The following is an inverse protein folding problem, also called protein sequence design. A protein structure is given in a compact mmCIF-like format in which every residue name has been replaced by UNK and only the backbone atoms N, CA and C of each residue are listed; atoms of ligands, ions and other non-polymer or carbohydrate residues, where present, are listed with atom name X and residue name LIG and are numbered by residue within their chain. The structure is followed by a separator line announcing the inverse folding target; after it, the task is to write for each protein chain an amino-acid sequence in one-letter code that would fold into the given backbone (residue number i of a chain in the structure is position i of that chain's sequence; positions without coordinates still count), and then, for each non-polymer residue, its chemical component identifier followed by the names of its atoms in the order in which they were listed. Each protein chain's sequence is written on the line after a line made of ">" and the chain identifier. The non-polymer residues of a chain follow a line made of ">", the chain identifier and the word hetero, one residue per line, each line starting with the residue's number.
data_IF_122116703000
#
_entry.id   IF_122116703000
#
_cell.length_a   1.000
_cell.length_b   1.000
_cell.length_c   1.000
_cell.angle_alpha   90.00
_cell.angle_beta   90.00
_cell.angle_gamma   90.00
#
_symmetry.space_group_name_H-M   'P 1'
#
loop_
_entity.id
_entity.type
_entity.pdbx_description
1 polymer ?
#
# COMPACT_ATOMS: atom_id res chain seq x y z
N UNK A 1 -0.90 -48.49 -33.61
CA UNK A 1 -0.73 -46.79 -34.16
C UNK A 1 -0.93 -46.28 -33.65
N UNK A 2 -2.39 -46.65 -33.12
CA UNK A 2 -3.53 -45.21 -31.87
C UNK A 2 -3.62 -45.33 -31.08
N UNK A 3 -2.41 -46.23 -30.34
CA UNK A 3 -2.71 -45.72 -28.84
C UNK A 3 -1.12 -44.86 -28.63
N UNK A 4 -0.89 -44.95 -29.75
CA UNK A 4 1.04 -44.16 -29.11
C UNK A 4 0.07 -42.34 -29.41
N UNK A 5 -0.45 -42.63 -30.47
CA UNK A 5 -1.03 -40.98 -31.03
C UNK A 5 -2.10 -40.40 -29.40
N UNK A 6 -2.45 -41.11 -28.89
CA UNK A 6 -3.45 -40.99 -27.49
C UNK A 6 -3.00 -40.59 -26.34
N UNK A 7 -1.35 -41.04 -26.34
CA UNK A 7 -0.85 -40.60 -25.12
C UNK A 7 -0.23 -39.42 -25.22
N UNK A 8 0.29 -39.23 -26.81
CA UNK A 8 0.81 -38.16 -27.29
C UNK A 8 -0.29 -36.67 -27.30
N UNK A 9 -1.30 -36.75 -27.48
CA UNK A 9 -2.36 -35.77 -27.20
C UNK A 9 -2.98 -35.91 -26.17
N UNK A 10 -2.53 -36.73 -24.76
CA UNK A 10 -2.92 -36.51 -23.14
C UNK A 10 -1.32 -36.06 -22.84
N UNK A 11 -0.51 -35.88 -23.00
CA UNK A 11 0.53 -35.27 -22.69
C UNK A 11 0.70 -33.65 -22.92
N UNK A 12 0.43 -33.36 -24.02
CA UNK A 12 0.03 -31.97 -24.84
C UNK A 12 -0.53 -31.31 -23.77
N UNK A 13 -2.15 -32.01 -23.13
CA UNK A 13 -3.21 -31.25 -22.93
C UNK A 13 -2.84 -30.56 -21.57
N UNK A 14 -2.16 -30.81 -20.51
CA UNK A 14 -1.51 -30.71 -19.31
C UNK A 14 -0.84 -29.34 -19.02
N UNK A 15 0.07 -29.00 -19.98
CA UNK A 15 1.13 -27.61 -19.92
C UNK A 15 0.16 -26.02 -20.61
N UNK A 16 -1.16 -26.27 -20.38
CA UNK A 16 -1.66 -24.58 -20.90
C UNK A 16 -2.36 -24.84 -19.16
N UNK A 17 -1.82 -25.00 -18.07
CA UNK A 17 -2.37 -24.11 -17.15
C UNK A 17 -1.56 -23.29 -17.11
N UNK A 18 -1.32 -22.01 -17.36
CA UNK A 18 -0.91 -20.85 -17.67
C UNK A 18 -1.06 -20.18 -16.30
N UNK A 19 0.07 -19.71 -15.60
CA UNK A 19 -0.47 -19.03 -14.29
C UNK A 19 -0.61 -17.88 -14.08
N UNK A 20 -2.29 -18.02 -14.11
CA UNK A 20 -3.08 -17.02 -13.86
C UNK A 20 -2.31 -16.03 -12.71
N UNK A 21 -1.52 -15.13 -12.98
CA UNK A 21 -1.18 -14.41 -12.07
C UNK A 21 -2.11 -12.97 -11.95
N UNK A 22 -2.83 -13.36 -10.95
CA UNK A 22 -3.48 -12.56 -10.21
C UNK A 22 -2.75 -11.06 -9.72
N UNK A 23 -2.50 -10.24 -10.99
CA UNK A 23 -1.79 -8.85 -10.69
C UNK A 23 -2.76 -8.32 -9.63
N UNK A 24 -2.49 -7.92 -8.41
CA UNK A 24 -2.73 -6.94 -7.72
C UNK A 24 -3.18 -6.26 -8.43
N UNK A 25 -4.50 -5.73 -8.06
CA UNK A 25 -5.32 -4.56 -8.62
C UNK A 25 -5.29 -3.75 -7.61
N UNK A 26 -5.40 -2.52 -6.82
CA UNK A 26 -4.99 -1.63 -5.94
C UNK A 26 -6.49 -1.09 -6.36
N UNK A 27 -7.34 -1.26 -4.92
CA UNK A 27 -8.93 -1.05 -5.63
C UNK A 27 -9.42 0.13 -4.61
N UNK A 28 -8.43 1.12 -4.38
CA UNK A 28 -8.82 2.22 -3.77
C UNK A 28 -8.24 3.52 -4.44
N UNK A 29 -7.27 3.05 -5.23
CA UNK A 29 -6.88 4.46 -6.32
C UNK A 29 -7.74 5.39 -6.86
N UNK A 30 -7.87 6.50 -6.26
CA UNK A 30 -8.47 7.92 -6.67
C UNK A 30 -7.89 9.25 -7.06
N UNK A 31 -8.09 9.26 -8.67
CA UNK A 31 -7.45 10.58 -9.43
C UNK A 31 -8.25 11.79 -8.76
N UNK A 32 -9.54 11.38 -8.37
CA UNK A 32 -10.16 12.81 -7.87
C UNK A 32 -9.90 13.67 -6.47
N UNK A 33 -9.02 12.54 -5.73
CA UNK A 33 -8.69 12.13 -4.16
C UNK A 33 -7.99 14.49 -3.97
N UNK A 34 -8.41 14.70 -3.10
CA UNK A 34 -7.58 16.21 -3.06
C UNK A 34 -6.06 15.89 -2.68
N UNK A 35 -5.24 16.91 -3.08
CA UNK A 35 -4.31 17.04 -2.57
C UNK A 35 -3.97 17.24 -1.19
N UNK A 36 -3.34 16.60 -0.51
CA UNK A 36 -2.73 16.50 0.22
C UNK A 36 -1.84 17.52 1.02
N UNK A 37 -2.86 18.28 1.84
CA UNK A 37 -2.06 19.15 2.92
C UNK A 37 -0.76 19.42 3.53
N UNK A 38 0.18 20.07 3.56
CA UNK A 38 1.44 20.06 4.49
C UNK A 38 1.20 20.57 5.68
N UNK A 39 1.80 20.19 6.85
CA UNK A 39 1.25 21.06 7.83
C UNK A 39 2.71 22.20 7.92
N UNK A 40 3.10 22.80 9.26
CA UNK A 40 4.39 23.92 9.08
C UNK A 40 5.46 22.47 9.56
N UNK A 41 4.94 21.50 10.32
CA UNK A 41 6.04 20.60 10.38
C UNK A 41 6.49 19.73 9.90
N UNK A 42 5.97 19.50 8.65
CA UNK A 42 6.26 19.11 7.58
C UNK A 42 5.64 17.71 7.13
N UNK A 43 4.52 17.77 7.25
CA UNK A 43 3.79 16.24 7.68
C UNK A 43 2.31 16.54 7.24
N UNK A 44 1.64 15.44 6.67
CA UNK A 44 0.23 15.61 6.08
C UNK A 44 -1.01 15.86 7.32
N UNK A 45 -1.74 16.78 6.59
CA UNK A 45 -2.83 17.06 7.64
C UNK A 45 -3.96 15.52 6.95
N UNK A 46 -4.07 15.25 8.22
CA UNK A 46 -5.31 13.99 7.83
C UNK A 46 -6.52 14.40 9.07
N UNK A 47 -7.41 14.88 8.87
CA UNK A 47 -9.36 15.13 9.01
C UNK A 47 -9.64 13.90 9.76
N UNK A 48 -9.70 12.82 8.54
CA UNK A 48 -11.02 11.50 8.35
C UNK A 48 -10.31 10.45 8.79
N UNK A 49 -11.17 9.69 9.88
CA UNK A 49 -10.83 7.78 10.06
C UNK A 49 -11.44 7.45 8.85
N UNK A 50 -10.55 6.32 8.64
CA UNK A 50 -11.07 4.95 7.68
C UNK A 50 -12.30 4.32 8.90
N UNK A 51 -13.31 3.83 7.62
CA UNK A 51 -14.61 3.26 8.50
C UNK A 51 -13.96 2.00 7.97
N UNK A 52 -13.32 1.57 6.47
CA UNK A 52 -12.67 -0.03 6.06
C UNK A 52 -11.76 -0.02 6.87
N UNK A 53 -11.92 -1.41 7.45
CA UNK A 53 -10.84 -2.10 8.36
C UNK A 53 -9.48 -2.77 7.63
N UNK A 54 -9.73 -2.52 5.89
CA UNK A 54 -8.46 -2.69 5.27
C UNK A 54 -7.68 -2.11 4.91
N UNK A 55 -8.03 -0.67 4.85
CA UNK A 55 -7.21 0.55 4.51
C UNK A 55 -5.84 0.40 5.03
N UNK A 56 -4.58 0.40 4.44
CA UNK A 56 -3.22 0.20 5.07
C UNK A 56 -3.10 -0.64 5.22
N UNK A 57 -4.05 -1.29 5.78
CA UNK A 57 -3.40 -3.26 6.60
C UNK A 57 -3.70 -4.36 5.46
N UNK A 58 -4.32 -4.10 4.01
CA UNK A 58 -3.96 -4.76 3.23
C UNK A 58 -3.48 -4.37 1.60
N UNK A 59 -2.91 -5.18 0.98
CA UNK A 59 -2.23 -5.25 -0.16
C UNK A 59 -2.79 -4.56 -1.39
N UNK A 60 -4.36 -5.03 -1.25
CA UNK A 60 -5.08 -4.22 -2.61
C UNK A 60 -5.79 -3.34 -1.68
N UNK A 61 -5.71 -2.84 -0.40
CA UNK A 61 -5.75 -1.01 0.17
C UNK A 61 -5.12 -0.47 0.95
N UNK A 62 -4.13 -0.29 -0.20
CA UNK A 62 -2.82 0.52 0.79
C UNK A 62 -2.87 1.97 0.65
N UNK A 63 -2.27 2.45 1.36
CA UNK A 63 -2.44 3.82 1.58
C UNK A 63 -1.72 4.56 0.46
N UNK A 64 -2.51 5.12 -0.21
CA UNK A 64 -2.00 6.04 -2.05
C UNK A 64 -1.55 7.01 -1.55
N UNK A 65 0.07 7.55 -1.32
CA UNK A 65 0.56 8.55 -0.84
C UNK A 65 0.57 9.60 -2.06
N UNK A 66 0.50 9.81 -3.28
CA UNK A 66 0.90 10.33 -4.12
C UNK A 66 0.87 11.85 -3.90
N UNK A 67 1.96 12.67 -3.78
CA UNK A 67 1.87 13.89 -4.00
C UNK A 67 3.05 14.58 -4.73
N UNK A 68 2.76 15.17 -6.19
CA UNK A 68 3.78 16.00 -6.89
C UNK A 68 4.89 15.31 -7.07
N UNK A 69 5.12 14.30 -6.95
CA UNK A 69 6.88 13.52 -7.47
C UNK A 69 6.98 12.26 -6.97
N UNK A 70 7.13 11.16 -7.17
CA UNK A 70 7.87 10.23 -6.52
C UNK A 70 9.14 9.77 -6.41
N UNK A 71 10.03 11.09 -7.02
CA UNK A 71 11.82 10.91 -7.04
C UNK A 71 12.16 10.35 -5.59
N UNK A 72 11.33 11.34 -4.52
CA UNK A 72 12.12 10.68 -3.32
C UNK A 72 10.89 9.69 -2.48
N UNK A 73 10.77 7.90 -3.06
CA UNK A 73 10.00 7.00 -2.80
C UNK A 73 9.58 7.18 -1.23
N UNK A 74 10.57 7.69 -0.63
CA UNK A 74 10.13 7.79 1.18
C UNK A 74 9.67 9.00 1.80
N UNK A 75 9.92 10.02 1.24
CA UNK A 75 9.31 11.05 1.87
C UNK A 75 7.53 11.45 2.26
N UNK A 76 7.04 11.13 1.27
CA UNK A 76 5.41 11.11 1.19
C UNK A 76 5.01 9.93 2.23
N UNK A 77 5.32 8.83 2.22
CA UNK A 77 5.01 7.88 3.43
C UNK A 77 5.51 8.08 4.99
N UNK A 78 6.67 8.84 5.30
CA UNK A 78 7.15 9.34 6.06
C UNK A 78 6.48 10.76 6.64
N UNK A 79 5.62 11.32 5.53
CA UNK A 79 5.02 12.58 6.03
C UNK A 79 3.61 12.17 6.59
N UNK A 80 3.26 11.43 6.18
CA UNK A 80 1.65 10.73 6.12
C UNK A 80 1.95 9.45 7.59
N UNK A 81 2.76 9.20 8.30
CA UNK A 81 3.33 7.80 8.99
C UNK A 81 3.62 9.14 10.47
N UNK A 82 4.20 10.18 10.01
CA UNK A 82 4.47 11.19 10.98
C UNK A 82 3.42 12.25 11.24
N UNK A 83 2.04 12.23 10.75
CA UNK A 83 0.75 12.33 11.23
C UNK A 83 -0.22 11.36 12.37
N UNK A 84 0.36 10.42 12.76
CA UNK A 84 -0.04 9.53 13.09
C UNK A 84 0.34 9.04 14.66
N UNK A 85 -0.44 8.34 15.59
CA UNK A 85 -0.11 8.52 16.79
C UNK A 85 -0.85 6.90 16.76
N UNK A 86 -0.24 6.18 18.14
CA UNK A 86 -1.04 5.13 18.55
C UNK A 86 -2.22 5.55 18.99
N UNK A 87 -3.09 4.61 19.56
CA UNK A 87 -4.92 5.07 20.11
C UNK A 87 -5.03 6.35 21.08
N UNK A 88 -3.81 5.75 21.65
CA UNK A 88 -4.04 6.96 23.02
C UNK A 88 -2.89 8.31 22.91
N UNK A 89 -2.72 8.25 21.90
CA UNK A 89 -1.39 9.57 20.96
C UNK A 89 -0.17 9.01 21.60
N UNK A 90 0.30 7.86 21.63
CA UNK A 90 1.79 7.19 21.53
C UNK A 90 2.21 7.75 20.81
N UNK A 91 3.80 8.27 20.61
CA UNK A 91 4.34 8.63 19.66
C UNK A 91 4.94 7.19 18.74
N UNK A 92 4.93 6.89 17.52
CA UNK A 92 5.35 5.54 16.99
C UNK A 92 6.28 5.61 16.52
N UNK A 93 7.20 4.67 16.23
CA UNK A 93 8.23 4.79 15.36
C UNK A 93 7.81 3.52 14.15
N UNK A 94 8.47 3.32 13.44
CA UNK A 94 8.65 3.28 12.08
C UNK A 94 9.55 2.62 11.01
N UNK A 95 9.82 1.40 10.84
CA UNK A 95 10.95 1.46 9.52
C UNK A 95 10.12 0.69 8.41
N UNK A 96 10.57 1.40 7.45
CA UNK A 96 10.35 0.04 5.75
C UNK A 96 11.20 -0.89 5.95
N UNK A 97 10.66 -2.41 5.91
CA UNK A 97 11.19 -3.53 5.80
C UNK A 97 11.08 -3.94 4.46
N UNK A 98 10.32 -3.64 3.23
CA UNK A 98 10.26 -4.54 1.98
C UNK A 98 9.53 -3.39 1.29
N UNK A 99 9.34 -3.73 -0.22
CA UNK A 99 9.16 -2.99 -0.98
C UNK A 99 8.64 -4.66 -2.13
N UNK A 100 7.42 -4.67 -1.90
CA UNK A 100 6.76 -5.94 -2.04
C UNK A 100 5.43 -5.10 -3.70
N UNK A 101 5.03 -6.91 -3.57
CA UNK A 101 3.47 -6.95 -4.41
C UNK A 101 3.29 -5.87 -5.64
N UNK A 102 4.32 -6.50 -6.62
CA UNK A 102 4.14 -5.61 -7.69
C UNK A 102 2.64 -5.40 -8.62
N UNK A 103 1.80 -4.04 -8.91
CA UNK A 103 0.53 -3.79 -9.11
C UNK A 103 0.87 -2.56 -10.17
N UNK A 104 0.11 -3.44 -11.49
CA UNK A 104 0.03 -1.97 -12.66
C UNK A 104 -0.08 -0.25 -12.34
N UNK A 105 0.92 0.64 -12.87
CA UNK A 105 0.56 2.06 -13.10
C UNK A 105 1.10 2.18 -14.13
N UNK A 106 0.19 3.29 -14.48
CA UNK A 106 0.42 5.00 -15.84
C UNK A 106 1.78 5.46 -14.99
N UNK A 107 1.98 5.59 -14.20
CA UNK A 107 2.79 6.79 -12.79
C UNK A 107 4.16 6.65 -13.28
N UNK A 108 4.51 5.47 -14.06
CA UNK A 108 5.85 4.27 -13.78
C UNK A 108 6.34 4.64 -15.26
N UNK A 109 7.13 4.43 -16.01
CA UNK A 109 7.94 4.33 -16.68
C UNK A 109 7.88 2.88 -17.39
N UNK A 110 8.09 2.01 -16.14
CA UNK A 110 8.09 0.41 -16.22
C UNK A 110 6.68 -0.15 -16.41
N UNK A 111 5.20 0.90 -16.43
CA UNK A 111 3.96 0.55 -16.30
C UNK A 111 3.95 -0.39 -14.87
N UNK A 112 4.49 -0.38 -14.14
CA UNK A 112 4.46 -1.29 -12.57
C UNK A 112 5.04 -0.48 -12.12
N UNK A 113 4.55 -0.65 -10.51
CA UNK A 113 5.05 -0.28 -9.20
C UNK A 113 4.97 -1.20 -7.84
N UNK A 114 5.71 -1.40 -7.34
CA UNK A 114 5.62 -2.08 -5.65
C UNK A 114 4.93 -1.32 -4.78
N UNK A 115 4.65 -2.06 -3.78
CA UNK A 115 4.19 -1.33 -2.49
C UNK A 115 5.10 -1.35 -1.77
N UNK A 116 5.34 -0.24 -0.89
CA UNK A 116 6.52 -0.26 0.26
C UNK A 116 5.26 -0.91 1.59
N UNK A 117 6.36 -1.41 2.33
CA UNK A 117 5.79 -2.29 3.28
C UNK A 117 6.21 -1.05 5.07
N UNK A 118 5.69 -0.40 5.50
CA UNK A 118 6.30 -0.19 7.01
C UNK A 118 5.71 -1.00 7.82
N UNK A 119 6.72 -1.21 9.08
CA UNK A 119 6.39 -1.98 10.21
C UNK A 119 6.31 -1.00 10.71
N UNK A 120 5.39 -0.58 12.15
CA UNK A 120 5.06 0.40 12.77
C UNK A 120 4.85 -0.35 14.38
N UNK A 121 5.86 0.53 15.27
CA UNK A 121 5.77 0.29 16.99
C UNK A 121 5.48 1.36 17.69
N UNK A 122 4.59 1.35 18.77
CA UNK A 122 4.58 2.32 19.96
C UNK A 122 4.97 1.04 21.35
N UNK A 123 4.66 1.74 22.29
CA UNK A 123 5.09 1.50 23.24
C UNK A 123 3.81 0.72 23.87
N UNK A 124 3.72 -0.25 24.86
CA UNK A 124 2.32 -1.34 25.02
C UNK A 124 1.53 -1.85 23.98
N UNK A 125 2.43 -1.97 22.23
CA UNK A 125 2.25 -2.92 21.46
C UNK A 125 2.69 -4.13 21.33
N UNK A 126 1.40 -5.53 21.28
CA UNK A 126 1.80 -6.29 21.54
C UNK A 126 3.10 -6.76 20.61
N UNK A 127 2.93 -6.69 19.33
CA UNK A 127 2.92 -6.44 17.95
C UNK A 127 3.20 -5.63 17.03
N UNK A 128 4.18 -5.43 16.19
CA UNK A 128 4.41 -4.65 15.27
C UNK A 128 3.04 -4.59 13.85
N UNK A 129 2.87 -3.44 13.92
CA UNK A 129 1.73 -3.23 12.67
C UNK A 129 2.00 -3.00 11.26
N UNK A 130 1.84 -3.54 10.36
CA UNK A 130 2.28 -3.62 8.98
C UNK A 130 0.97 -2.72 7.90
N UNK A 131 2.17 -1.50 7.80
CA UNK A 131 0.83 -1.01 6.43
C UNK A 131 1.59 -0.65 5.38
N UNK A 132 0.94 -0.87 3.83
CA UNK A 132 1.17 -1.05 3.04
C UNK A 132 1.11 0.40 1.85
N UNK A 133 2.08 0.87 1.60
CA UNK A 133 1.90 2.60 1.08
C UNK A 133 2.24 2.22 -0.50
N UNK A 134 1.40 3.19 -1.47
CA UNK A 134 1.25 3.17 -2.46
C UNK A 134 2.36 4.15 -3.08
N UNK A 135 3.45 4.71 -3.67
CA UNK A 135 3.78 6.22 -3.92
C UNK A 135 3.37 6.47 -4.74
N UNK A 136 2.79 6.07 -5.91
CA UNK A 136 2.47 5.73 -7.16
C UNK A 136 1.29 6.64 -7.64
N UNK A 137 0.13 6.18 -6.48
CA UNK A 137 -0.91 6.70 -7.22
C UNK A 137 -1.83 7.55 -6.10
N UNK A 138 -2.81 8.10 -6.45
CA UNK A 138 -3.56 8.73 -5.56
C UNK A 138 -4.77 8.26 -4.80
N UNK A 139 -5.15 8.70 -3.90
CA UNK A 139 -6.28 8.11 -3.30
C UNK A 139 -6.77 9.04 -2.37
N UNK A 140 -7.84 8.73 -1.42
CA UNK A 140 -7.87 9.70 -0.04
C UNK A 140 -7.70 9.07 1.02
N UNK A 141 -6.64 10.40 2.22
CA UNK A 141 -5.83 10.21 2.81
C UNK A 141 -6.64 9.79 4.11
N UNK A 142 -7.09 8.52 4.74
CA UNK A 142 -7.59 8.42 6.30
C UNK A 142 -6.62 7.77 7.32
N UNK A 143 -7.18 7.85 8.36
CA UNK A 143 -6.12 7.27 9.85
C UNK A 143 -6.47 5.62 9.48
N UNK A 144 -5.55 4.97 9.56
CA UNK A 144 -6.32 3.55 9.46
C UNK A 144 -6.80 3.16 10.74
N UNK A 145 -7.17 2.49 10.93
CA UNK A 145 -8.15 1.73 12.37
C UNK A 145 -7.39 1.27 13.65
N UNK A 146 -7.35 1.82 14.32
CA UNK A 146 -6.65 2.14 15.39
C UNK A 146 -5.50 2.29 15.84
N UNK A 147 -5.06 3.57 14.83
CA UNK A 147 -3.71 4.56 15.13
C UNK A 147 -5.30 6.50 15.15
N UNK A 148 -3.88 6.66 16.19
CA UNK A 148 -4.52 8.08 16.49
C UNK A 148 -3.96 9.14 15.35
N UNK A 149 -4.54 10.60 15.78
CA UNK A 149 -4.06 11.34 15.27
C UNK A 149 -3.19 12.02 16.01
N UNK A 150 -1.68 12.84 15.65
CA UNK A 150 -1.08 14.07 16.21
C UNK A 150 -1.84 14.93 16.10
N UNK A 151 -1.93 15.93 17.36
CA UNK A 151 -2.86 16.76 17.82
C UNK A 151 -1.99 18.11 16.79
N UNK A 152 -2.87 19.01 15.97
CA UNK A 152 -1.94 20.18 15.58
C UNK A 152 -2.07 21.23 16.79
N UNK A 153 -0.92 21.63 17.32
CA UNK A 153 -0.29 22.66 17.93
C UNK A 153 -0.24 24.11 17.05
#
# INVERSE_FOLDING_TARGET
>A
MKIKTLILVLFTGILAVSCISTRSTIKNIDDNAPEPIITKDGWFLLTEFSKDKKYGYDKDYPINVYYRSVADEDINPKRFLNALTGPKGETITYKKIESCCPFPTKRNEMGAGLLDVYEITWPGLAKPIRLYFNIFEKGYLFVPKGFGLKKNE
#
